data_IF_101004235197
#
_entry.id   IF_101004235197
#
_cell.length_a   1.000
_cell.length_b   1.000
_cell.length_c   1.000
_cell.angle_alpha   90.00
_cell.angle_beta   90.00
_cell.angle_gamma   90.00
#
_symmetry.space_group_name_H-M   'P 1'
#
loop_
_entity.id
_entity.type
_entity.pdbx_description
1 polymer ?
#
# COMPACT_ATOMS: atom_id res chain seq x y z
N UNK A 1 -11.60 8.22 9.36
CA UNK A 1 -11.83 7.32 9.78
C UNK A 1 -10.39 6.26 9.94
N UNK A 2 -10.50 5.67 10.36
CA UNK A 2 -9.51 4.48 11.30
C UNK A 2 -9.73 3.37 10.86
N UNK A 3 -9.10 2.99 9.48
CA UNK A 3 -9.38 2.14 8.86
C UNK A 3 -8.90 0.76 10.07
N UNK A 4 -10.04 -0.51 10.57
CA UNK A 4 -9.26 -1.47 11.97
C UNK A 4 -8.39 -2.53 10.57
N UNK A 5 -7.15 -2.01 10.55
CA UNK A 5 -6.08 -2.67 9.71
C UNK A 5 -5.05 -3.73 10.95
N UNK A 6 -5.02 -4.65 10.66
CA UNK A 6 -4.21 -5.47 11.68
C UNK A 6 -2.77 -5.80 10.01
N UNK A 7 -1.78 -5.21 11.24
CA UNK A 7 -0.39 -5.15 10.09
C UNK A 7 0.80 -5.77 11.52
N UNK A 8 1.46 -6.76 10.39
CA UNK A 8 2.50 -7.53 11.08
C UNK A 8 3.80 -7.41 10.68
N UNK A 9 4.87 -7.42 10.93
CA UNK A 9 5.95 -7.25 10.20
C UNK A 9 6.75 -8.47 9.99
N UNK A 10 7.09 -8.98 9.06
CA UNK A 10 8.05 -10.04 9.02
C UNK A 10 9.43 -10.06 8.34
N UNK A 11 10.71 -9.24 8.99
CA UNK A 11 11.49 -8.94 8.72
C UNK A 11 10.97 -7.48 8.08
N UNK A 12 11.68 -7.81 6.28
CA UNK A 12 11.30 -5.94 5.22
C UNK A 12 9.86 -6.35 4.49
N UNK A 13 8.92 -7.26 4.89
CA UNK A 13 7.62 -7.56 4.45
C UNK A 13 7.09 -7.03 5.90
N UNK A 14 5.93 -6.25 5.17
CA UNK A 14 4.66 -6.35 6.55
C UNK A 14 3.12 -7.05 5.43
N UNK A 15 2.59 -7.88 6.57
CA UNK A 15 1.27 -7.98 5.93
C UNK A 15 0.11 -6.84 6.51
N UNK A 16 -0.97 -6.55 5.73
CA UNK A 16 -2.05 -5.90 6.47
C UNK A 16 -3.25 -6.50 6.02
N UNK A 17 -4.07 -6.82 6.57
CA UNK A 17 -5.39 -7.23 6.81
C UNK A 17 -6.55 -6.47 7.47
N UNK A 18 -7.55 -6.14 6.36
CA UNK A 18 -9.02 -5.42 6.87
C UNK A 18 -9.49 -5.15 6.29
N UNK A 19 -11.23 -5.60 6.82
CA UNK A 19 -12.49 -6.09 5.88
C UNK A 19 -12.83 -5.91 4.77
N UNK A 20 -11.89 -4.74 3.69
CA UNK A 20 -12.22 -4.17 2.63
C UNK A 20 -11.00 -4.80 1.72
N UNK A 21 -9.89 -4.77 2.15
CA UNK A 21 -8.78 -4.76 1.82
C UNK A 21 -7.53 -6.02 2.60
N UNK A 22 -6.94 -6.62 1.88
CA UNK A 22 -5.72 -7.25 2.17
C UNK A 22 -4.52 -6.81 1.28
N UNK A 23 -3.39 -7.06 1.91
CA UNK A 23 -2.16 -6.61 1.51
C UNK A 23 -0.74 -6.82 1.73
N UNK A 24 -0.06 -6.74 1.10
CA UNK A 24 1.35 -6.93 1.32
C UNK A 24 2.61 -5.59 1.06
N UNK A 25 3.38 -5.22 2.00
CA UNK A 25 4.32 -4.29 1.84
C UNK A 25 5.69 -4.87 2.29
N UNK A 26 6.47 -4.80 0.71
CA UNK A 26 7.79 -5.23 0.70
C UNK A 26 8.86 -4.04 0.65
N UNK A 27 9.54 -4.06 1.66
CA UNK A 27 10.45 -2.99 1.79
C UNK A 27 11.81 -3.81 0.98
N UNK A 28 12.24 -2.86 0.45
CA UNK A 28 14.00 -3.43 -0.24
C UNK A 28 15.00 -1.66 0.00
N UNK A 29 16.29 -2.32 -0.37
CA UNK A 29 16.80 -0.80 -0.09
C UNK A 29 16.39 0.54 -0.83
N UNK A 30 16.25 0.41 -2.19
CA UNK A 30 15.92 1.11 -3.72
C UNK A 30 14.32 0.72 -3.73
N UNK A 31 13.67 0.16 -3.11
CA UNK A 31 12.47 -0.24 -3.92
C UNK A 31 10.97 -0.61 -2.58
N UNK A 32 10.09 -0.28 -2.48
CA UNK A 32 8.79 -0.41 -2.10
C UNK A 32 8.06 -1.10 -3.01
N UNK A 33 7.36 -2.29 -3.01
CA UNK A 33 6.25 -2.83 -3.21
C UNK A 33 5.30 -2.60 -2.81
N UNK A 34 4.33 -2.45 -3.41
CA UNK A 34 2.38 -2.82 -2.57
C UNK A 34 1.84 -3.37 -3.33
N UNK A 35 1.32 -4.13 -2.74
CA UNK A 35 0.69 -5.25 -3.04
C UNK A 35 -0.45 -5.04 -2.53
N UNK A 36 -2.25 -5.14 -3.31
CA UNK A 36 -3.21 -4.53 -2.32
C UNK A 36 -4.28 -5.63 -3.26
N UNK A 37 -5.27 -6.41 -2.46
CA UNK A 37 -6.37 -6.77 -2.75
C UNK A 37 -7.51 -5.89 -2.51
N UNK A 38 -8.15 -5.92 -2.82
CA UNK A 38 -9.68 -5.15 -3.04
C UNK A 38 -11.07 -6.25 -2.83
N UNK A 39 -11.79 -6.06 -2.01
CA UNK A 39 -13.00 -6.41 -2.22
C UNK A 39 -14.15 -6.03 -2.94
N UNK A 40 -14.72 -6.60 -3.31
CA UNK A 40 -15.86 -6.07 -4.62
C UNK A 40 -16.10 -4.56 -4.23
N UNK A 41 -16.93 -4.43 -2.84
CA UNK A 41 -17.22 -2.89 -2.48
C UNK A 41 -16.19 -1.58 -2.79
N UNK A 42 -14.68 -2.43 -2.90
CA UNK A 42 -13.54 -1.38 -2.72
C UNK A 42 -12.98 -0.87 -4.31
N UNK A 43 -13.12 -2.26 -4.89
CA UNK A 43 -12.77 -2.38 -6.41
C UNK A 43 -13.25 -1.43 -7.56
N UNK A 44 -13.80 -0.46 -7.37
CA UNK A 44 -14.30 1.19 -8.18
C UNK A 44 -13.47 2.16 -7.82
N UNK A 45 -13.09 1.97 -6.60
CA UNK A 45 -11.90 3.27 -5.99
C UNK A 45 -10.84 2.78 -6.21
N UNK A 46 -10.35 1.68 -6.89
CA UNK A 46 -8.99 1.06 -6.71
C UNK A 46 -8.10 2.16 -7.32
N UNK A 47 -7.86 3.00 -8.25
CA UNK A 47 -7.03 4.13 -9.05
C UNK A 47 -6.99 5.31 -7.78
N UNK A 48 -8.36 5.43 -6.80
CA UNK A 48 -8.01 6.63 -5.54
C UNK A 48 -7.25 5.99 -4.85
N UNK A 49 -7.08 4.49 -4.56
CA UNK A 49 -6.44 4.09 -3.60
C UNK A 49 -5.16 4.26 -3.67
N UNK A 50 -4.86 3.68 -5.11
CA UNK A 50 -3.51 4.00 -5.54
C UNK A 50 -2.63 4.84 -5.67
N UNK A 51 -3.38 6.06 -6.28
CA UNK A 51 -3.13 7.44 -5.87
C UNK A 51 -2.57 7.99 -4.97
N UNK A 52 -3.44 7.64 -4.08
CA UNK A 52 -3.38 8.15 -2.25
C UNK A 52 -1.90 7.59 -2.04
N UNK A 53 -1.79 6.21 -2.08
CA UNK A 53 -0.33 5.31 -1.62
C UNK A 53 0.78 6.26 -2.12
N UNK A 54 0.41 6.01 -3.64
CA UNK A 54 1.79 6.99 -3.94
C UNK A 54 2.17 7.95 -3.49
N UNK A 55 1.33 9.22 -3.59
CA UNK A 55 0.97 10.16 -2.80
C UNK A 55 1.94 10.27 -1.61
N UNK A 56 1.42 9.36 -0.39
CA UNK A 56 1.77 9.06 0.54
C UNK A 56 3.29 8.88 0.64
N UNK A 57 3.64 7.97 0.11
CA UNK A 57 4.61 7.41 -0.22
C UNK A 57 5.58 8.27 -0.55
N UNK A 58 5.40 9.02 -1.58
CA UNK A 58 6.51 10.46 -2.17
C UNK A 58 6.59 11.32 -1.12
N UNK A 59 5.30 11.55 -0.25
CA UNK A 59 5.69 12.47 1.10
C UNK A 59 6.83 12.41 1.89
N UNK A 60 6.85 11.13 2.26
CA UNK A 60 7.63 10.30 3.31
C UNK A 60 9.12 9.50 2.79
N UNK A 61 9.42 9.42 1.91
CA UNK A 61 10.38 8.13 1.57
C UNK A 61 11.16 8.96 1.18
N UNK A 62 10.79 10.17 -0.14
CA UNK A 62 11.52 11.10 -0.94
C UNK A 62 11.52 10.94 -2.22
N UNK A 63 11.41 11.06 -3.36
CA UNK A 63 11.15 10.93 -4.71
C UNK A 63 12.10 10.42 -5.60
N UNK A 64 12.06 9.05 -5.49
CA UNK A 64 13.45 8.32 -7.16
C UNK A 64 11.88 8.52 -7.98
N UNK A 65 12.26 9.55 -8.75
CA UNK A 65 11.59 9.41 -10.02
C UNK A 65 11.89 8.62 -11.00
N UNK A 66 10.70 7.56 -11.13
CA UNK A 66 10.49 6.71 -12.64
C UNK A 66 9.11 6.89 -13.19
N UNK A 67 8.62 7.45 -13.88
CA UNK A 67 9.06 7.41 -15.43
C UNK A 67 8.58 6.38 -16.28
N UNK A 68 6.93 5.93 -16.61
CA UNK A 68 6.94 6.82 -17.58
C UNK A 68 5.61 7.60 -17.86
#
# INVERSE_FOLDING_TARGET
ARLNANCDWYGDEMVIRSSGADGRIKVSENLIVIEVNLGLLLSPMKSTIEREISRQLDTRVGTGKGGM
#
